data_IF_918333363341
#
_entry.id   IF_918333363341
#
_cell.length_a   1.000
_cell.length_b   1.000
_cell.length_c   1.000
_cell.angle_alpha   90.00
_cell.angle_beta   90.00
_cell.angle_gamma   90.00
#
_symmetry.space_group_name_H-M   'P 1'
#
loop_
_entity.id
_entity.type
_entity.pdbx_description
1 polymer ?
#
# COMPACT_ATOMS: atom_id res chain seq x y z
N UNK A 1 11.41 -12.96 6.33
CA UNK A 1 11.94 -11.34 5.57
C UNK A 1 10.84 -11.06 5.02
N UNK A 2 10.58 -9.26 4.99
CA UNK A 2 9.64 -8.91 4.42
C UNK A 2 9.74 -8.86 2.60
N UNK A 3 8.77 -9.10 2.69
CA UNK A 3 8.67 -8.97 1.00
C UNK A 3 7.13 -8.64 0.04
N UNK A 4 7.04 -8.10 -0.76
CA UNK A 4 6.33 -7.31 -1.69
C UNK A 4 5.40 -8.97 -2.05
N UNK A 5 4.12 -8.90 -1.67
CA UNK A 5 2.78 -9.57 -1.81
C UNK A 5 2.54 -9.59 -3.00
N UNK A 6 2.08 -8.38 -3.43
CA UNK A 6 1.35 -8.24 -4.62
C UNK A 6 1.68 -6.20 -4.78
N UNK A 7 1.48 -5.60 -6.38
CA UNK A 7 1.40 -4.64 -6.18
C UNK A 7 0.17 -4.21 -7.28
N UNK A 8 -0.42 -3.39 -6.86
CA UNK A 8 -2.08 -2.80 -7.15
C UNK A 8 -2.50 -1.68 -7.36
N UNK A 9 -3.45 -1.50 -8.60
CA UNK A 9 -3.59 -0.47 -9.30
C UNK A 9 -4.65 0.01 -9.56
N UNK A 10 -5.35 0.89 -9.91
CA UNK A 10 -6.78 1.64 -10.10
C UNK A 10 -6.88 2.74 -11.27
N UNK A 11 -7.57 3.03 -11.54
CA UNK A 11 -7.54 4.07 -13.03
C UNK A 11 -8.26 5.26 -12.40
N UNK A 12 -8.90 5.15 -11.34
CA UNK A 12 -9.56 5.96 -10.41
C UNK A 12 -9.48 6.00 -9.15
N UNK A 13 -9.87 7.03 -8.49
CA UNK A 13 -9.83 6.97 -6.68
C UNK A 13 -10.81 6.66 -6.15
N UNK A 14 -11.13 5.84 -4.64
CA UNK A 14 -11.81 5.24 -4.15
C UNK A 14 -12.60 4.04 -4.50
N UNK A 15 -12.24 3.42 -5.51
CA UNK A 15 -12.47 2.21 -6.09
C UNK A 15 -11.11 0.99 -5.68
N UNK A 16 -11.68 -0.68 -5.37
CA UNK A 16 -10.87 -1.43 -5.50
C UNK A 16 -9.29 -1.21 -6.48
N UNK A 17 -8.18 -1.67 -6.27
CA UNK A 17 -6.88 -1.83 -7.00
C UNK A 17 -6.94 -3.67 -7.37
N UNK A 18 -6.37 -3.22 -8.37
CA UNK A 18 -6.38 -4.60 -9.19
C UNK A 18 -4.69 -5.28 -9.24
N UNK A 19 -3.96 -6.64 -9.37
CA UNK A 19 -2.99 -6.41 -8.99
C UNK A 19 -2.24 -6.35 -10.52
N UNK A 20 -0.90 -6.02 -10.53
CA UNK A 20 -0.15 -5.82 -11.83
C UNK A 20 1.52 -6.93 -11.52
N UNK A 21 1.70 -7.14 -12.40
CA UNK A 21 3.33 -7.79 -12.43
C UNK A 21 4.42 -7.29 -12.45
N UNK A 22 4.14 -6.21 -12.64
CA UNK A 22 5.31 -4.99 -12.31
C UNK A 22 4.95 -3.80 -12.03
N UNK A 23 5.40 -2.72 -11.60
CA UNK A 23 5.17 -1.32 -11.64
C UNK A 23 6.47 -0.43 -11.36
N UNK A 24 6.53 0.38 -12.25
CA UNK A 24 7.53 1.39 -12.11
C UNK A 24 7.34 2.56 -11.00
N UNK A 25 8.30 2.93 -10.48
CA UNK A 25 7.68 3.75 -9.42
C UNK A 25 8.77 5.58 -10.04
N UNK A 26 8.08 6.08 -9.84
CA UNK A 26 8.86 7.48 -10.44
C UNK A 26 8.81 8.60 -9.11
N UNK A 27 10.37 9.46 -9.04
CA UNK A 27 10.34 10.28 -7.83
C UNK A 27 9.37 11.78 -8.05
N UNK A 28 9.07 11.92 -6.87
CA UNK A 28 7.55 12.90 -6.94
C UNK A 28 6.35 12.95 -7.48
N UNK A 29 5.94 11.68 -7.71
CA UNK A 29 4.85 10.50 -8.32
C UNK A 29 4.61 9.71 -7.50
N UNK A 30 5.25 8.69 -7.23
CA UNK A 30 4.57 7.57 -7.08
C UNK A 30 4.59 6.33 -8.19
N UNK A 31 3.07 5.37 -8.50
CA UNK A 31 3.00 4.30 -8.90
C UNK A 31 2.72 4.83 -10.45
N UNK A 32 3.29 4.65 -11.66
CA UNK A 32 2.69 5.08 -12.91
C UNK A 32 1.46 3.95 -13.19
N UNK A 33 0.44 4.66 -13.66
CA UNK A 33 -0.44 4.18 -14.15
C UNK A 33 -2.02 4.13 -12.68
N UNK A 34 -1.15 4.61 -11.56
CA UNK A 34 -2.28 4.60 -10.43
C UNK A 34 -2.97 5.83 -10.13
N UNK A 35 -3.81 5.82 -9.68
CA UNK A 35 -4.84 7.18 -9.61
C UNK A 35 -4.59 8.64 -8.38
N UNK A 36 -4.12 7.06 -7.43
CA UNK A 36 -3.71 8.27 -6.20
C UNK A 36 -2.48 9.13 -6.44
N UNK A 37 -1.19 8.65 -7.67
CA UNK A 37 0.06 8.86 -7.30
C UNK A 37 0.01 10.56 -7.76
N UNK A 38 0.77 11.26 -7.74
CA UNK A 38 1.18 12.88 -7.50
C UNK A 38 2.12 13.26 -6.53
N UNK A 39 2.32 14.53 -7.04
CA UNK A 39 3.52 15.00 -6.22
C UNK A 39 2.93 15.57 -5.21
N UNK A 40 2.72 14.68 -3.62
CA UNK A 40 2.06 14.69 -2.77
C UNK A 40 2.93 13.80 -1.82
N UNK A 41 2.56 13.77 -0.54
CA UNK A 41 2.91 12.92 0.74
C UNK A 41 2.18 11.77 0.42
N UNK A 42 1.03 11.24 -0.12
CA UNK A 42 0.62 9.72 -0.17
C UNK A 42 0.50 9.34 -1.93
N UNK A 43 1.79 9.29 -1.60
CA UNK A 43 1.77 8.66 -3.23
C UNK A 43 1.51 7.01 -3.49
N UNK A 44 2.43 6.76 -2.69
CA UNK A 44 1.76 5.06 -2.68
C UNK A 44 1.29 4.86 -1.31
N UNK A 45 0.28 3.97 -1.25
CA UNK A 45 0.08 3.07 0.02
C UNK A 45 0.27 1.41 0.31
N UNK A 46 0.57 1.49 1.11
CA UNK A 46 0.92 0.16 1.70
C UNK A 46 0.59 -0.49 2.94
N UNK A 47 0.03 -1.63 2.82
CA UNK A 47 -1.16 -2.89 3.67
C UNK A 47 -0.56 -3.94 4.05
N UNK A 48 -0.44 -4.51 4.98
CA UNK A 48 0.62 -5.92 5.31
C UNK A 48 -0.95 -6.50 4.84
N UNK A 49 0.06 -8.18 4.58
CA UNK A 49 -1.39 -8.91 4.28
C UNK A 49 -1.86 -9.43 5.78
N UNK A 50 -1.14 -9.50 6.56
CA UNK A 50 -1.33 -10.11 7.63
C UNK A 50 -2.80 -9.10 8.20
N UNK A 51 -2.97 -7.42 7.86
CA UNK A 51 -3.79 -7.16 8.62
C UNK A 51 -5.42 -7.65 7.64
N UNK A 52 -5.15 -8.06 6.22
CA UNK A 52 -5.85 -8.55 5.33
C UNK A 52 -6.53 -10.00 5.82
N UNK A 53 -5.27 -10.58 6.54
CA UNK A 53 -5.67 -12.06 7.10
C UNK A 53 -6.39 -11.64 8.09
N UNK A 54 -6.25 -11.02 8.95
CA UNK A 54 -6.75 -10.54 10.90
C UNK A 54 -8.09 -10.46 10.12
N UNK A 55 -8.55 -9.66 8.94
CA UNK A 55 -9.96 -9.45 8.91
C UNK A 55 -11.07 -10.43 8.10
N UNK A 56 -9.95 -11.48 7.39
CA UNK A 56 -10.71 -12.82 7.26
C UNK A 56 -10.97 -13.58 8.21
N UNK A 57 -10.20 -13.35 9.46
CA UNK A 57 -10.45 -14.25 10.59
C UNK A 57 -11.51 -13.62 10.88
N UNK A 58 -11.55 -12.76 10.78
CA UNK A 58 -13.20 -12.31 11.80
C UNK A 58 -14.89 -12.17 11.12
N UNK A 59 -14.25 -12.73 9.88
CA UNK A 59 -15.12 -13.40 8.90
C UNK A 59 -16.13 -12.81 8.04
N UNK A 60 -14.86 -11.95 7.62
CA UNK A 60 -15.31 -11.24 5.98
C UNK A 60 -14.35 -12.04 5.07
N UNK A 61 -15.47 -12.10 3.91
CA UNK A 61 -15.03 -12.58 3.02
C UNK A 61 -14.84 -11.88 1.43
N UNK A 62 -13.78 -12.94 0.91
CA UNK A 62 -13.81 -12.36 -0.57
C UNK A 62 -12.09 -10.85 -0.80
N UNK A 63 -11.52 -10.90 0.33
CA UNK A 63 -10.48 -9.93 0.53
C UNK A 63 -9.37 -10.54 -0.30
N UNK A 64 -9.32 -9.99 -1.20
CA UNK A 64 -7.79 -10.31 -2.08
C UNK A 64 -6.60 -9.10 -2.31
N UNK A 65 -5.56 -9.35 -2.62
CA UNK A 65 -4.90 -7.89 -2.82
C UNK A 65 -5.31 -6.98 -3.60
N UNK A 66 -5.39 -5.58 -3.14
CA UNK A 66 -6.21 -4.52 -3.64
C UNK A 66 -7.29 -4.24 -3.41
N UNK A 67 -8.14 -4.86 -2.64
CA UNK A 67 -9.73 -4.88 -2.23
C UNK A 67 -9.61 -3.44 -0.96
N UNK A 68 -8.21 -3.14 -0.32
CA UNK A 68 -8.16 -1.94 0.72
C UNK A 68 -7.73 -0.77 -0.15
N UNK A 69 -7.97 -0.42 -1.39
CA UNK A 69 -7.43 0.05 -2.38
C UNK A 69 -5.40 0.27 -1.91
N UNK A 70 -5.00 -0.74 -1.40
CA UNK A 70 -3.48 -0.63 -0.80
C UNK A 70 -2.97 -1.27 -2.61
N UNK A 71 -1.85 0.60 -2.94
CA UNK A 71 -1.01 -0.33 -3.86
C UNK A 71 -0.15 -1.47 -3.50
N UNK A 72 0.68 -1.66 -2.44
CA UNK A 72 1.68 -2.44 -2.25
C UNK A 72 1.08 -3.56 -1.17
N UNK A 73 0.78 -4.32 -1.31
CA UNK A 73 0.36 -5.63 -0.35
C UNK A 73 1.91 -6.25 0.14
N UNK A 74 2.05 -6.02 1.56
CA UNK A 74 3.27 -6.86 2.17
C UNK A 74 3.08 -7.79 2.64
N UNK A 75 4.40 -8.46 3.24
CA UNK A 75 4.09 -9.58 4.27
C UNK A 75 5.36 -9.30 5.32
N UNK A 76 5.55 -10.05 6.31
CA UNK A 76 6.85 -9.96 7.44
C UNK A 76 6.76 -8.67 7.52
N UNK A 77 6.15 -7.71 7.77
CA UNK A 77 6.62 -6.40 8.56
C UNK A 77 5.33 -5.73 9.33
N UNK A 78 5.66 -4.78 10.32
CA UNK A 78 3.82 -4.19 11.16
C UNK A 78 4.45 -2.60 10.52
N UNK A 79 3.72 -2.51 9.08
CA UNK A 79 4.08 -0.98 8.77
C UNK A 79 3.56 -0.31 10.01
N UNK A 80 2.41 -0.06 10.39
CA UNK A 80 2.04 0.45 11.28
C UNK A 80 2.67 1.25 12.47
N UNK A 81 3.76 0.26 12.52
CA UNK A 81 4.68 0.57 13.60
C UNK A 81 5.63 1.50 13.43
N UNK A 82 5.81 1.67 12.09
CA UNK A 82 7.22 2.47 11.52
C UNK A 82 6.49 3.97 11.81
N UNK A 83 7.80 4.84 12.42
CA UNK A 83 7.38 6.20 12.50
C UNK A 83 7.34 6.69 11.23
N UNK A 84 6.64 8.02 11.08
CA UNK A 84 6.97 8.98 10.08
C UNK A 84 8.33 9.45 9.70
N UNK A 85 8.63 9.47 8.55
CA UNK A 85 10.62 9.30 8.06
C UNK A 85 10.80 8.16 7.79
N UNK A 86 10.50 6.85 8.08
CA UNK A 86 11.48 5.73 8.20
C UNK A 86 11.83 5.43 6.80
N UNK A 87 12.86 5.16 6.37
CA UNK A 87 12.99 4.43 5.07
C UNK A 87 12.95 2.76 4.64
N UNK A 88 12.32 3.19 3.74
CA UNK A 88 12.03 1.28 3.45
C UNK A 88 12.68 1.65 1.73
N UNK A 89 13.50 0.15 1.67
CA UNK A 89 14.02 -0.51 0.35
C UNK A 89 13.17 -1.58 0.30
N UNK A 90 12.74 -1.25 -1.27
CA UNK A 90 11.47 -1.81 -2.07
C UNK A 90 12.57 -2.37 -3.10
N UNK A 91 12.91 -3.96 -2.92
CA UNK A 91 13.62 -3.72 -4.67
C UNK A 91 14.80 -3.27 -4.56
N UNK A 92 14.59 -2.21 -5.83
CA UNK A 92 15.74 -1.00 -6.04
C UNK A 92 15.45 0.21 -5.93
N UNK A 93 13.80 0.37 -4.91
CA UNK A 93 13.45 1.35 -5.26
C UNK A 93 13.88 1.91 -3.33
N UNK A 94 13.89 3.16 -3.14
CA UNK A 94 13.76 3.53 -1.81
C UNK A 94 12.47 4.70 -1.44
N UNK A 95 11.75 4.42 -0.58
CA UNK A 95 10.86 4.96 -0.14
C UNK A 95 10.68 5.43 1.38
N UNK A 96 10.09 6.51 1.61
CA UNK A 96 10.16 7.00 2.93
C UNK A 96 8.69 7.26 3.37
N UNK A 97 7.84 6.52 4.76
CA UNK A 97 6.58 6.60 5.12
C UNK A 97 6.65 8.23 5.38
N UNK A 98 5.43 8.51 4.99
CA UNK A 98 4.97 10.15 5.46
C UNK A 98 3.83 9.98 6.40
N UNK A 99 2.81 8.95 6.13
CA UNK A 99 1.89 9.01 7.01
C UNK A 99 1.50 7.46 7.40
N UNK A 100 1.18 7.67 8.69
CA UNK A 100 0.24 6.39 9.10
C UNK A 100 -1.02 6.02 9.02
N UNK A 101 -2.16 5.56 8.69
CA UNK A 101 -3.25 5.29 8.82
C UNK A 101 -3.85 6.41 8.12
N UNK A 102 -5.28 6.69 8.02
CA UNK A 102 -6.05 8.08 6.91
C UNK A 102 -7.05 8.06 7.68
N UNK A 103 -7.89 9.70 7.53
CA UNK A 103 -8.89 9.67 8.19
C UNK A 103 -10.05 9.12 6.76
N UNK A 104 -11.01 8.70 7.07
CA UNK A 104 -12.10 8.67 6.19
C UNK A 104 -13.39 9.19 5.94
N UNK A 105 -13.57 10.10 5.81
CA UNK A 105 -15.05 10.74 5.73
C UNK A 105 -15.77 10.51 5.52
N UNK A 106 -16.07 9.77 4.55
CA UNK A 106 -16.73 9.29 3.34
C UNK A 106 -16.83 7.55 3.22
N UNK A 107 -17.97 7.12 3.25
CA UNK A 107 -17.94 5.63 3.12
C UNK A 107 -17.71 5.43 1.47
N UNK A 108 -16.43 4.80 1.05
CA UNK A 108 -15.99 4.64 -0.42
C UNK A 108 -16.70 3.30 -0.70
N UNK A 109 -16.21 3.23 -2.17
CA UNK A 109 -16.96 1.71 -2.35
C UNK A 109 -16.44 0.81 -1.66
N UNK A 110 -14.83 0.44 -1.22
CA UNK A 110 -14.94 -0.56 -0.03
C UNK A 110 -15.94 -0.70 0.95
N UNK A 111 -15.93 0.46 1.40
CA UNK A 111 -16.21 0.43 2.61
C UNK A 111 -17.60 -0.25 2.43
N UNK A 112 -18.76 0.20 1.53
CA UNK A 112 -19.67 -0.18 0.95
C UNK A 112 -20.07 -1.54 1.23
N UNK A 113 -18.79 -1.94 -0.02
CA UNK A 113 -18.60 -3.39 -0.18
C UNK A 113 -18.49 -4.50 0.46
N UNK A 114 -17.72 -4.11 1.92
CA UNK A 114 -16.88 -4.89 2.98
C UNK A 114 -17.18 -4.73 3.97
N UNK A 115 -18.07 -3.05 4.46
CA UNK A 115 -18.33 -3.14 5.52
C UNK A 115 -17.08 -2.47 6.71
N UNK A 116 -16.05 -2.95 6.30
CA UNK A 116 -14.76 -2.44 7.13
C UNK A 116 -13.96 -2.01 6.17
N UNK A 117 -12.69 -1.66 6.62
CA UNK A 117 -11.53 -0.78 5.84
C UNK A 117 -10.43 -0.83 6.93
N UNK A 118 -9.14 -1.54 7.01
CA UNK A 118 -8.04 -1.17 7.90
C UNK A 118 -6.92 -0.62 7.38
N UNK A 119 -7.29 0.51 5.94
CA UNK A 119 -6.38 1.44 6.02
C UNK A 119 -6.35 2.76 6.99
N UNK A 120 -7.58 2.88 7.14
CA UNK A 120 -7.25 4.37 8.50
C UNK A 120 -6.38 3.81 9.81
N UNK A 121 -6.11 2.71 9.98
CA UNK A 121 -5.64 1.76 11.52
C UNK A 121 -4.04 1.23 11.09
N UNK A 122 -4.11 0.46 10.13
CA UNK A 122 -3.35 -0.11 9.79
C UNK A 122 -2.31 -0.37 8.16
N UNK A 123 -2.97 1.06 7.51
CA UNK A 123 -2.29 1.12 6.34
C UNK A 123 -1.37 2.76 6.45
N UNK A 124 -0.28 2.59 5.65
CA UNK A 124 0.93 3.75 5.71
C UNK A 124 0.83 4.13 4.19
N UNK A 125 1.17 5.13 4.35
CA UNK A 125 1.68 6.19 3.00
C UNK A 125 3.07 6.12 2.96
N UNK A 126 3.87 6.12 1.79
CA UNK A 126 5.48 7.10 1.14
C UNK A 126 4.90 7.30 0.37
N UNK A 127 6.32 8.16 0.02
CA UNK A 127 7.26 8.68 -1.10
C UNK A 127 8.57 8.56 -1.70
N UNK A 128 8.23 8.36 -3.12
CA UNK A 128 9.38 7.83 -3.94
C UNK A 128 10.83 8.62 -3.42
N UNK A 129 11.46 8.28 -3.30
CA UNK A 129 12.55 9.08 -2.81
C UNK A 129 14.01 8.28 -3.89
N UNK A 130 13.87 7.05 -4.30
CA UNK A 130 15.01 6.65 -5.63
C UNK A 130 13.98 5.68 -6.74
N UNK A 131 13.85 5.95 -7.62
CA UNK A 131 12.57 5.67 -8.28
C UNK A 131 13.34 4.34 -9.02
N UNK A 132 12.62 3.37 -9.46
CA UNK A 132 12.86 2.20 -10.24
C UNK A 132 11.62 1.57 -10.58
N UNK A 133 11.82 0.08 -10.88
CA UNK A 133 10.88 -0.87 -10.86
C UNK A 133 10.84 -1.77 -9.57
N UNK A 134 9.50 -2.07 -9.18
CA UNK A 134 9.67 -3.20 -8.38
C UNK A 134 8.54 -4.20 -8.99
N UNK A 135 8.77 -5.09 -7.98
CA UNK A 135 7.78 -6.44 -8.42
C UNK A 135 7.43 -7.33 -7.48
N UNK A 136 6.30 -8.09 -7.68
CA UNK A 136 5.70 -9.20 -6.36
C UNK A 136 6.93 -9.83 -6.24
N UNK A 137 7.41 -10.28 -4.89
CA UNK A 137 8.17 -11.01 -4.35
C UNK A 137 9.56 -9.82 -4.39
N UNK A 138 9.84 -9.05 -4.41
CA UNK A 138 11.23 -8.09 -4.19
C UNK A 138 11.05 -8.23 -2.01
N UNK A 139 12.01 -7.72 -1.92
CA UNK A 139 12.41 -7.61 -0.67
C UNK A 139 12.29 -6.24 -0.34
N UNK A 140 12.37 -6.04 0.87
CA UNK A 140 11.87 -5.28 1.75
C UNK A 140 12.50 -5.16 3.01
N UNK A 141 13.24 -3.99 3.06
CA UNK A 141 14.04 -3.53 4.55
C UNK A 141 13.73 -2.07 4.70
N UNK A 142 14.11 -1.99 6.48
CA UNK A 142 14.09 -0.99 6.78
C UNK A 142 15.46 -0.43 7.08
N UNK A 143 15.54 0.94 6.06
CA UNK A 143 17.25 0.88 6.28
C UNK A 143 17.15 2.23 7.29
N UNK A 144 18.44 2.28 8.08
CA UNK A 144 18.83 2.78 9.06
C UNK A 144 19.61 4.24 8.96
#
# INVERSE_FOLDING_TARGET
MAKVVSINVSPKKGTFKYPVEQADLRLDHGILSDAHAGNWHRQISLLAQESIDAMTAMGVEGLTPGKFAENITTQGLELYTLPVGTKLRVGECLLEVTQIGKECHQHCEIFQKVGKCVMPTEGIFVKVLTQGRIRPGDPITVEE
#
